data_IF_631697371700
#
_entry.id   IF_631697371700
#
_cell.length_a   1.000
_cell.length_b   1.000
_cell.length_c   1.000
_cell.angle_alpha   90.00
_cell.angle_beta   90.00
_cell.angle_gamma   90.00
#
_symmetry.space_group_name_H-M   'P 1'
#
loop_
_entity.id
_entity.type
_entity.pdbx_description
1 polymer ?
#
# COMPACT_ATOMS: atom_id res chain seq x y z
N UNK A 1 1.57 -6.57 -14.20
CA UNK A 1 1.63 -5.49 -13.65
C UNK A 1 1.17 -4.50 -14.22
N UNK A 2 0.13 -3.62 -13.87
CA UNK A 2 -0.62 -2.58 -14.39
C UNK A 2 -0.17 -1.07 -13.72
N UNK A 3 0.84 -0.25 -14.71
CA UNK A 3 1.68 1.25 -14.02
C UNK A 3 0.37 1.70 -15.05
N UNK A 4 0.49 3.32 -14.03
CA UNK A 4 -0.33 4.15 -14.63
C UNK A 4 0.19 5.19 -13.99
N UNK A 5 0.67 5.99 -14.64
CA UNK A 5 1.53 7.41 -14.67
C UNK A 5 -0.28 7.93 -14.37
N UNK A 6 -0.27 8.86 -12.95
CA UNK A 6 -1.58 9.49 -13.06
C UNK A 6 -1.04 10.68 -12.62
N UNK A 7 -1.52 12.14 -13.15
CA UNK A 7 -1.46 13.42 -12.97
C UNK A 7 -1.80 13.78 -12.02
N UNK A 8 -1.60 14.97 -11.41
CA UNK A 8 -2.30 16.25 -9.89
C UNK A 8 -3.87 15.97 -10.35
N UNK A 9 -4.58 16.00 -9.12
CA UNK A 9 -6.14 16.46 -8.72
C UNK A 9 -6.96 15.52 -9.70
N UNK A 10 -6.20 14.68 -9.50
CA UNK A 10 -7.10 12.98 -10.24
C UNK A 10 -8.19 12.75 -9.38
N UNK A 11 -9.91 12.35 -9.82
CA UNK A 11 -10.93 12.03 -8.99
C UNK A 11 -10.95 10.46 -8.68
N UNK A 12 -11.04 10.44 -7.77
CA UNK A 12 -11.20 8.69 -7.12
C UNK A 12 -11.60 7.66 -8.20
N UNK A 13 -12.90 8.16 -9.33
CA UNK A 13 -13.17 7.41 -10.27
C UNK A 13 -12.30 6.83 -11.27
N UNK A 14 -11.07 7.31 -11.57
CA UNK A 14 -10.26 7.39 -12.11
C UNK A 14 -9.20 6.31 -12.06
N UNK A 15 -8.69 6.67 -10.68
CA UNK A 15 -7.74 5.62 -10.07
C UNK A 15 -8.86 4.38 -9.99
N UNK A 16 -9.83 4.37 -9.42
CA UNK A 16 -11.11 3.75 -9.44
C UNK A 16 -11.06 2.69 -10.56
N UNK A 17 -11.51 3.38 -11.76
CA UNK A 17 -11.46 2.55 -13.17
C UNK A 17 -10.09 1.89 -13.47
N UNK A 18 -8.55 2.19 -13.19
CA UNK A 18 -7.54 1.32 -13.56
C UNK A 18 -7.49 0.37 -12.24
N UNK A 19 -7.85 0.46 -11.28
CA UNK A 19 -7.79 -0.46 -10.20
C UNK A 19 -8.86 -1.18 -10.47
N UNK A 20 -9.86 -0.97 -10.89
CA UNK A 20 -10.98 -2.29 -11.43
C UNK A 20 -10.34 -2.92 -12.28
N UNK A 21 -9.71 -2.44 -13.65
CA UNK A 21 -9.34 -3.04 -14.36
C UNK A 21 -8.33 -3.99 -14.15
N UNK A 22 -7.20 -3.89 -13.13
CA UNK A 22 -6.45 -4.60 -12.62
C UNK A 22 -6.89 -5.99 -11.68
N UNK A 23 -8.40 -5.74 -10.94
CA UNK A 23 -8.65 -6.30 -10.35
C UNK A 23 -9.44 -7.06 -11.36
N UNK A 24 -9.57 -7.37 -12.62
CA UNK A 24 -10.45 -8.07 -13.28
C UNK A 24 -9.57 -8.99 -13.96
N UNK A 25 -8.08 -8.46 -14.07
CA UNK A 25 -6.68 -9.22 -15.18
C UNK A 25 -6.07 -9.70 -13.92
N UNK A 26 -6.42 -9.96 -12.48
CA UNK A 26 -5.85 -10.16 -11.11
C UNK A 26 -4.31 -9.90 -11.31
N UNK A 27 -4.40 -8.55 -11.52
CA UNK A 27 -2.74 -8.06 -11.47
C UNK A 27 -2.36 -6.95 -10.62
N UNK A 28 -1.30 -6.82 -10.55
CA UNK A 28 -0.76 -5.50 -9.71
C UNK A 28 -0.87 -4.54 -10.25
N UNK A 29 -1.58 -3.53 -9.14
CA UNK A 29 -1.35 -1.92 -10.30
C UNK A 29 -0.99 -0.91 -8.85
N UNK A 30 -0.23 -0.25 -9.99
CA UNK A 30 0.32 0.86 -9.17
C UNK A 30 -0.23 2.51 -9.93
N UNK A 31 -0.53 3.33 -8.78
CA UNK A 31 -1.03 4.70 -9.23
C UNK A 31 0.34 5.65 -8.90
N UNK A 32 0.92 5.95 -10.06
CA UNK A 32 1.85 6.84 -10.06
C UNK A 32 2.06 8.05 -9.82
N UNK A 33 1.43 9.10 -9.07
CA UNK A 33 1.31 10.79 -8.56
C UNK A 33 2.81 11.26 -9.12
N UNK A 34 2.77 11.46 -10.08
CA UNK A 34 3.49 11.99 -10.40
C UNK A 34 3.61 13.08 -10.37
N UNK A 35 2.75 14.18 -10.15
CA UNK A 35 2.79 15.95 -10.24
C UNK A 35 2.81 15.95 -8.61
N UNK A 36 2.36 15.09 -8.04
CA UNK A 36 2.92 15.89 -6.27
C UNK A 36 4.00 15.55 -5.68
N UNK A 37 4.63 16.69 -4.93
CA UNK A 37 5.67 17.32 -4.81
C UNK A 37 5.93 17.98 -3.22
N UNK A 38 4.77 17.74 -2.48
CA UNK A 38 4.39 18.56 -0.89
C UNK A 38 3.43 17.61 -0.35
N UNK A 39 3.60 17.30 0.77
CA UNK A 39 3.13 17.01 1.80
C UNK A 39 1.51 17.35 1.97
N UNK A 40 1.39 18.37 1.59
CA UNK A 40 0.11 19.31 1.02
C UNK A 40 -0.44 19.08 0.43
N UNK A 41 0.23 18.69 -0.95
CA UNK A 41 -0.22 18.40 -2.17
C UNK A 41 -0.97 17.05 -1.99
N UNK A 42 0.05 16.01 -1.04
CA UNK A 42 -0.67 14.54 -0.91
C UNK A 42 -1.94 14.47 -0.27
N UNK A 43 -2.17 15.85 1.10
CA UNK A 43 -3.38 15.44 1.74
C UNK A 43 -4.30 15.84 0.76
N UNK A 44 -4.08 16.86 -0.40
CA UNK A 44 -5.20 17.82 -1.01
C UNK A 44 -5.51 16.12 -1.97
N UNK A 45 -4.55 15.33 -2.54
CA UNK A 45 -4.76 14.09 -3.39
C UNK A 45 -5.31 13.38 -2.52
N UNK A 46 -5.27 12.89 -1.34
CA UNK A 46 -6.04 11.68 -0.68
C UNK A 46 -7.40 12.35 -0.09
N UNK A 47 -7.62 13.47 -0.08
CA UNK A 47 -8.99 13.85 -0.07
C UNK A 47 -9.77 13.86 -1.00
N UNK A 48 -9.31 14.40 -1.94
CA UNK A 48 -10.33 13.47 -3.47
C UNK A 48 -10.55 12.22 -3.24
N UNK A 49 -9.45 11.50 -3.31
CA UNK A 49 -9.55 9.90 -2.71
C UNK A 49 -10.78 9.64 -1.99
N UNK A 50 -10.61 10.03 -0.69
CA UNK A 50 -11.62 10.58 0.24
C UNK A 50 -13.21 10.06 0.16
N UNK A 51 -13.57 10.97 -0.60
CA UNK A 51 -14.51 11.50 -1.39
C UNK A 51 -15.62 9.98 -1.83
N UNK A 52 -14.99 9.20 -2.45
CA UNK A 52 -15.24 8.25 -2.76
C UNK A 52 -15.38 7.17 -2.77
N UNK A 53 -16.16 6.77 -2.67
CA UNK A 53 -17.72 5.26 -1.50
C UNK A 53 -16.50 4.32 -1.60
N UNK A 54 -15.50 4.16 -2.05
CA UNK A 54 -14.87 2.81 -2.39
C UNK A 54 -13.34 3.05 -1.42
N UNK A 55 -13.31 4.42 -1.29
CA UNK A 55 -11.83 4.83 -0.57
C UNK A 55 -12.06 5.13 0.99
N UNK A 56 -11.23 5.05 1.61
CA UNK A 56 -11.39 5.48 2.73
C UNK A 56 -9.80 5.20 3.80
N UNK A 57 -9.73 6.70 4.32
CA UNK A 57 -8.71 7.29 4.95
C UNK A 57 -8.72 6.86 6.71
N UNK A 58 -7.56 6.77 7.16
CA UNK A 58 -7.42 6.09 8.79
C UNK A 58 -6.09 7.14 9.36
N UNK A 59 -6.31 7.81 10.18
CA UNK A 59 -5.04 7.86 11.36
C UNK A 59 -4.54 6.97 11.87
N UNK A 60 -3.33 6.17 11.96
CA UNK A 60 -3.02 4.91 12.04
C UNK A 60 -2.44 5.41 13.64
N UNK A 61 -2.27 4.27 14.56
CA UNK A 61 -1.70 4.52 16.04
C UNK A 61 -0.58 3.77 16.13
N UNK A 62 0.19 3.70 16.27
CA UNK A 62 1.20 2.47 16.49
C UNK A 62 1.90 2.73 17.69
N UNK A 63 1.45 1.84 18.50
CA UNK A 63 2.06 1.40 19.99
C UNK A 63 3.10 1.45 19.96
N UNK A 64 4.04 2.15 21.50
CA UNK A 64 5.39 2.39 21.42
C UNK A 64 5.98 3.28 20.77
N UNK A 65 5.46 3.91 19.70
CA UNK A 65 6.23 4.77 18.50
C UNK A 65 6.28 5.90 18.94
N UNK A 66 6.86 6.58 19.59
CA UNK A 66 7.36 8.08 19.88
C UNK A 66 7.83 8.94 18.75
N UNK A 67 7.10 9.49 17.91
CA UNK A 67 6.98 10.56 16.95
C UNK A 67 5.60 11.82 16.91
N UNK A 68 5.83 13.01 16.39
CA UNK A 68 5.19 14.08 16.27
C UNK A 68 4.62 13.42 14.66
N UNK A 69 4.79 12.43 13.81
CA UNK A 69 4.04 12.63 13.09
C UNK A 69 3.30 11.76 12.88
N UNK A 70 2.13 11.92 11.76
CA UNK A 70 1.09 11.69 11.01
C UNK A 70 0.61 10.44 10.31
N UNK A 71 0.65 9.17 11.02
CA UNK A 71 0.61 8.20 9.79
C UNK A 71 -1.05 8.32 9.65
N UNK A 72 -0.74 7.85 7.93
CA UNK A 72 -2.12 7.74 7.66
C UNK A 72 -2.00 6.16 6.67
N UNK A 73 -3.19 5.56 7.01
CA UNK A 73 -3.60 4.74 6.36
C UNK A 73 -4.72 4.89 5.08
N UNK A 74 -4.55 4.15 3.78
CA UNK A 74 -5.74 3.93 3.17
C UNK A 74 -5.96 2.81 2.71
N UNK A 75 -6.88 2.76 2.54
CA UNK A 75 -7.88 0.95 1.88
C UNK A 75 -8.70 1.71 0.64
N UNK A 76 -8.97 0.44 0.02
CA UNK A 76 -9.40 1.06 -1.17
C UNK A 76 -10.47 -0.70 -0.88
N UNK A 77 -11.60 -0.47 -1.59
CA UNK A 77 -12.71 -1.71 -1.59
C UNK A 77 -12.67 -1.84 -3.22
N UNK A 78 -12.85 -3.49 -3.44
CA UNK A 78 -12.63 -3.94 -4.88
C UNK A 78 -14.06 -3.61 -4.96
N UNK A 79 -14.24 -3.89 -6.75
CA UNK A 79 -15.81 -4.21 -7.33
C UNK A 79 -16.40 -5.53 -6.61
N UNK A 80 -15.86 -6.50 -5.96
CA UNK A 80 -16.11 -7.79 -5.43
C UNK A 80 -16.59 -7.74 -3.60
N UNK A 81 -16.12 -6.15 -3.21
CA UNK A 81 -16.67 -5.87 -1.95
C UNK A 81 -15.32 -6.16 -0.75
N UNK A 82 -14.06 -6.63 -1.49
CA UNK A 82 -12.96 -7.33 -0.77
C UNK A 82 -11.91 -5.88 -0.42
N UNK A 83 -11.53 -6.16 0.73
CA UNK A 83 -10.77 -4.59 0.99
C UNK A 83 -9.08 -5.12 0.91
N UNK A 84 -8.80 -4.10 0.37
CA UNK A 84 -7.29 -3.94 -0.06
C UNK A 84 -6.97 -3.17 0.23
N UNK A 85 -5.69 -2.94 1.16
CA UNK A 85 -5.26 -2.12 1.99
C UNK A 85 -3.48 -1.34 1.13
N UNK A 86 -3.75 -0.45 0.18
CA UNK A 86 -2.78 -0.04 -0.82
C UNK A 86 -1.96 0.43 0.11
N UNK A 87 -0.90 -0.02 -0.71
CA UNK A 87 0.78 0.78 0.71
C UNK A 87 0.89 1.79 -0.50
N UNK A 88 1.19 2.81 0.54
CA UNK A 88 2.18 4.41 -0.07
C UNK A 88 3.50 3.91 0.26
N UNK A 89 4.39 4.83 -1.04
CA UNK A 89 5.75 4.89 -0.72
C UNK A 89 5.97 6.01 0.01
N UNK A 90 5.91 5.57 1.27
CA UNK A 90 6.42 6.91 2.47
C UNK A 90 7.82 6.86 2.54
N UNK A 91 8.40 7.76 2.78
CA UNK A 91 9.69 8.32 2.91
C UNK A 91 10.04 6.86 4.47
N UNK A 92 10.11 6.02 4.16
CA UNK A 92 10.61 4.86 5.00
C UNK A 92 12.22 4.65 5.06
N UNK A 93 12.81 5.35 6.61
CA UNK A 93 14.34 5.12 5.93
C UNK A 93 14.99 3.57 5.67
N UNK A 94 13.99 2.13 5.80
CA UNK A 94 14.27 1.37 5.17
C UNK A 94 14.20 0.95 3.57
N UNK A 95 14.01 1.79 2.57
CA UNK A 95 14.03 1.72 1.38
C UNK A 95 15.37 2.96 0.84
N UNK A 96 15.66 1.64 0.55
CA UNK A 96 17.38 2.44 -0.54
C UNK A 96 16.46 2.78 -1.74
N UNK A 97 16.82 3.70 -2.47
CA UNK A 97 17.02 4.33 -3.83
C UNK A 97 16.06 5.14 -4.21
N UNK A 98 14.32 5.15 -3.55
CA UNK A 98 13.58 5.59 -3.80
C UNK A 98 13.37 6.78 -2.97
N UNK A 99 14.81 7.34 -2.56
CA UNK A 99 14.45 8.75 -1.58
C UNK A 99 14.58 9.95 -2.90
N UNK A 100 14.44 10.21 -3.77
CA UNK A 100 13.76 10.99 -4.47
C UNK A 100 12.25 11.28 -4.69
N UNK A 101 11.48 10.51 -4.31
CA UNK A 101 10.18 10.79 -4.68
C UNK A 101 9.36 10.44 -3.65
N UNK A 102 9.25 11.46 -2.56
CA UNK A 102 8.01 11.22 -1.39
C UNK A 102 7.05 11.57 -1.91
N UNK A 103 5.72 10.98 -1.69
CA UNK A 103 4.54 11.20 -2.26
C UNK A 103 3.77 10.99 -3.16
N UNK A 104 4.44 9.58 -4.08
CA UNK A 104 4.40 9.18 -5.57
C UNK A 104 3.59 7.98 -5.83
N UNK A 105 3.43 7.03 -4.82
CA UNK A 105 2.14 6.52 -5.37
C UNK A 105 1.82 5.68 -3.99
N UNK A 106 0.24 5.01 -4.80
CA UNK A 106 -0.42 3.59 -3.88
C UNK A 106 0.08 2.38 -4.70
N UNK A 107 0.55 1.39 -4.16
CA UNK A 107 0.19 0.41 -5.11
C UNK A 107 -1.22 -0.78 -3.82
N UNK A 108 -1.39 -1.34 -4.82
CA UNK A 108 -2.66 -2.17 -4.45
C UNK A 108 -2.39 -3.57 -5.25
N UNK A 109 -2.70 -4.90 -4.57
CA UNK A 109 -3.29 -6.04 -5.40
C UNK A 109 -5.01 -6.03 -4.97
N UNK A 110 -5.81 -5.90 -6.09
CA UNK A 110 -7.07 -6.22 -6.77
C UNK A 110 -7.48 -7.23 -6.91
N UNK A 111 -6.30 -8.09 -7.30
CA UNK A 111 -6.88 -9.62 -7.56
C UNK A 111 -7.18 -10.93 -5.98
N UNK A 112 -8.15 -11.70 -6.15
CA UNK A 112 -8.63 -12.60 -4.84
C UNK A 112 -7.00 -13.27 -4.22
N UNK A 113 -7.23 -14.48 -3.52
CA UNK A 113 -7.01 -15.23 -2.87
C UNK A 113 -6.13 -16.59 -3.42
N UNK A 114 -5.13 -16.06 -4.35
CA UNK A 114 -4.84 -16.57 -5.43
C UNK A 114 -3.81 -17.61 -5.06
N UNK A 115 -3.12 -17.62 -4.22
CA UNK A 115 -1.66 -18.09 -3.65
C UNK A 115 -2.60 -19.01 -2.89
N UNK A 116 -2.21 -20.39 -3.50
CA UNK A 116 -2.49 -21.27 -3.38
C UNK A 116 -1.39 -22.16 -1.73
N UNK A 117 -0.52 -21.11 -1.49
CA UNK A 117 0.17 -21.85 -0.53
C UNK A 117 0.18 -20.86 0.91
N UNK A 118 -0.71 -19.76 0.88
CA UNK A 118 -1.03 -18.94 1.74
C UNK A 118 -1.98 -19.44 2.61
N UNK A 119 -1.44 -20.02 3.77
CA UNK A 119 -2.48 -20.84 4.97
C UNK A 119 -3.25 -20.07 5.55
N UNK A 120 -2.99 -18.64 5.76
CA UNK A 120 -3.24 -17.93 7.18
C UNK A 120 -3.04 -16.16 6.27
N UNK A 121 -4.84 -16.10 5.87
CA UNK A 121 -5.64 -14.85 5.41
C UNK A 121 -6.45 -14.09 5.70
N UNK A 122 -7.02 -13.44 5.63
CA UNK A 122 -8.42 -12.64 6.19
C UNK A 122 -9.33 -12.85 4.83
N UNK A 123 -10.49 -13.18 5.10
CA UNK A 123 -11.00 -13.47 3.82
C UNK A 123 -11.72 -12.43 3.47
N UNK A 124 -11.81 -11.06 4.27
CA UNK A 124 -12.18 -10.05 3.63
C UNK A 124 -11.25 -9.27 3.38
N UNK A 125 -9.57 -9.10 2.72
CA UNK A 125 -8.99 -8.56 2.77
C UNK A 125 -7.92 -9.02 2.15
N UNK A 126 -7.70 -8.29 1.11
CA UNK A 126 -6.48 -8.57 -0.22
C UNK A 126 -5.21 -8.28 0.28
N UNK A 127 -4.10 -8.96 0.01
CA UNK A 127 -2.92 -8.88 0.99
C UNK A 127 -1.23 -8.74 -0.61
N UNK A 128 -0.50 -8.13 -0.48
CA UNK A 128 0.22 -8.42 -1.57
C UNK A 128 0.96 -9.87 -2.15
N UNK A 129 0.83 -10.73 -0.85
CA UNK A 129 0.85 -12.41 -0.76
C UNK A 129 -0.10 -13.18 -1.02
N UNK A 130 -1.45 -12.39 -1.70
CA UNK A 130 -2.07 -12.93 -2.61
C UNK A 130 -2.47 -13.47 -3.88
N UNK A 131 -1.35 -12.52 -4.57
CA UNK A 131 -1.08 -13.43 -5.58
C UNK A 131 -0.91 -14.29 -6.57
N UNK A 132 -1.61 -14.81 -7.60
CA UNK A 132 -0.91 -15.99 -8.63
C UNK A 132 0.28 -15.41 -8.92
N UNK A 133 1.44 -16.07 -8.76
CA UNK A 133 2.72 -16.00 -9.43
C UNK A 133 2.81 -16.90 -10.98
N UNK A 134 3.43 -15.98 -11.88
CA UNK A 134 3.60 -16.38 -13.44
C UNK A 134 3.57 -17.76 -13.47
N UNK A 135 4.36 -18.42 -13.00
CA UNK A 135 4.82 -19.69 -12.47
C UNK A 135 4.26 -19.97 -11.52
N UNK A 136 3.25 -20.79 -11.33
CA UNK A 136 3.10 -21.37 -9.41
C UNK A 136 4.66 -21.93 -8.85
N UNK A 137 4.67 -21.20 -7.92
CA UNK A 137 6.03 -22.08 -7.08
C UNK A 137 5.79 -23.56 -6.58
N UNK A 138 6.69 -24.13 -6.23
CA UNK A 138 6.27 -25.66 -5.72
C UNK A 138 6.43 -25.16 -4.30
N UNK A 139 5.37 -26.24 -3.21
CA UNK A 139 5.34 -25.37 -2.36
C UNK A 139 6.93 -25.73 -1.22
N UNK A 140 8.04 -26.13 -1.61
CA UNK A 140 9.65 -26.54 -1.52
C UNK A 140 9.57 -25.08 -1.52
N UNK A 141 9.60 -24.21 -2.60
CA UNK A 141 10.66 -22.85 -3.34
C UNK A 141 9.40 -22.18 -2.41
N UNK A 142 8.37 -21.84 -2.34
CA UNK A 142 7.97 -21.23 -1.85
C UNK A 142 8.20 -20.91 -0.22
N UNK A 143 8.43 -22.12 0.31
CA UNK A 143 8.93 -22.38 1.92
C UNK A 143 10.08 -20.89 2.23
N UNK A 144 11.18 -21.83 0.96
CA UNK A 144 12.57 -21.26 0.67
C UNK A 144 12.42 -20.04 0.82
N UNK A 145 11.94 -18.79 -0.19
CA UNK A 145 11.39 -17.94 -0.61
C UNK A 145 11.18 -17.24 0.53
N UNK A 146 9.91 -17.55 0.85
CA UNK A 146 9.56 -17.05 2.22
C UNK A 146 10.31 -16.42 3.71
N UNK A 147 10.91 -17.78 4.37
CA UNK A 147 12.15 -17.88 4.95
C UNK A 147 13.20 -17.08 4.70
N UNK A 148 13.64 -16.74 3.34
CA UNK A 148 14.78 -15.90 3.48
C UNK A 148 14.07 -14.50 3.46
N UNK A 149 12.52 -14.44 2.88
CA UNK A 149 12.71 -12.91 2.89
C UNK A 149 11.54 -12.69 4.64
N UNK A 150 11.88 -13.85 4.82
CA UNK A 150 11.44 -13.26 6.86
C UNK A 150 12.68 -13.00 7.71
N UNK A 151 13.71 -13.33 6.91
CA UNK A 151 15.38 -13.05 7.29
C UNK A 151 15.53 -11.80 7.31
N UNK A 152 15.45 -11.47 5.70
CA UNK A 152 15.72 -10.03 5.15
C UNK A 152 15.12 -9.11 5.80
N UNK A 153 13.72 -9.08 6.45
CA UNK A 153 12.93 -8.35 6.43
C UNK A 153 13.38 -7.89 7.91
N UNK A 154 13.58 -9.03 9.11
CA UNK A 154 14.15 -9.19 10.54
C UNK A 154 15.38 -8.26 10.46
N UNK A 155 16.02 -8.81 9.59
CA UNK A 155 17.14 -8.06 9.27
C UNK A 155 17.30 -6.33 8.75
N UNK A 156 16.64 -5.99 8.05
CA UNK A 156 15.86 -4.57 7.47
C UNK A 156 15.19 -3.80 8.30
N UNK A 157 14.65 -4.31 9.17
CA UNK A 157 13.34 -3.75 10.11
C UNK A 157 13.47 -3.85 11.47
N UNK A 158 14.41 -3.87 11.90
CA UNK A 158 15.45 -3.16 13.34
C UNK A 158 14.92 -2.05 14.38
N UNK A 159 13.94 -1.12 13.66
CA UNK A 159 13.28 -0.29 14.46
C UNK A 159 11.99 -0.80 14.96
N UNK A 160 11.55 0.26 16.14
CA UNK A 160 9.90 -0.24 16.16
C UNK A 160 8.57 0.04 15.32
N UNK A 161 9.00 1.30 14.63
CA UNK A 161 8.15 1.43 13.50
C UNK A 161 8.38 0.22 12.55
N UNK A 162 9.48 -0.48 12.30
CA UNK A 162 9.26 -1.20 11.56
C UNK A 162 8.70 -2.98 11.23
N UNK A 163 7.71 -2.84 13.07
CA UNK A 163 6.83 -4.35 12.39
C UNK A 163 6.18 -4.23 11.48
N UNK A 164 6.75 -5.59 10.89
CA UNK A 164 5.94 -5.95 9.66
C UNK A 164 3.98 -5.92 9.59
N UNK A 165 3.43 -5.93 10.60
CA UNK A 165 2.20 -5.31 10.87
C UNK A 165 1.70 -4.25 11.02
N UNK A 166 2.97 -2.94 11.33
CA UNK A 166 2.31 -1.90 10.70
C UNK A 166 2.18 -1.42 9.66
N UNK A 167 3.26 -1.88 9.05
CA UNK A 167 4.17 -1.32 8.30
C UNK A 167 3.01 -1.35 6.58
N UNK A 168 2.38 -2.25 7.22
CA UNK A 168 1.00 -3.06 5.67
C UNK A 168 0.08 -1.89 5.74
N UNK A 169 -0.24 -1.28 7.23
CA UNK A 169 -1.45 -0.56 7.62
C UNK A 169 -0.90 1.06 7.22
N UNK A 170 -0.01 1.37 6.89
CA UNK A 170 0.21 2.88 6.78
C UNK A 170 1.01 3.15 5.57
N UNK A 171 0.12 3.81 4.61
CA UNK A 171 0.61 4.04 3.26
C UNK A 171 1.22 5.39 3.58
N UNK A 172 1.01 6.62 4.32
CA UNK A 172 2.03 7.88 4.40
C UNK A 172 2.50 8.08 5.89
N UNK A 173 3.58 8.54 5.75
CA UNK A 173 4.05 9.21 6.92
C UNK A 173 3.73 10.93 6.60
N UNK A 174 3.14 11.75 7.69
CA UNK A 174 3.03 13.00 7.11
C UNK A 174 4.02 13.98 8.59
N UNK A 175 4.42 15.10 8.01
CA UNK A 175 4.89 15.94 9.27
C UNK A 175 4.17 16.51 10.12
N UNK A 176 4.16 16.53 11.37
CA UNK A 176 3.39 16.80 12.40
C UNK A 176 2.53 18.47 12.56
N UNK A 177 3.62 19.01 11.53
CA UNK A 177 3.42 20.42 11.06
C UNK A 177 2.36 20.50 10.17
N UNK A 178 2.24 19.50 9.25
CA UNK A 178 1.30 19.57 8.20
C UNK A 178 0.28 18.97 7.97
N UNK A 179 0.09 17.76 9.21
CA UNK A 179 -1.01 17.31 9.37
C UNK A 179 -1.84 17.50 10.09
N UNK A 180 -1.63 18.67 10.38
CA UNK A 180 -2.70 19.52 11.94
C UNK A 180 -3.73 19.76 10.35
N UNK A 181 -3.35 19.75 9.15
CA UNK A 181 -4.68 20.16 8.33
C UNK A 181 -4.83 18.95 7.64
N UNK A 182 -4.88 17.66 8.30
CA UNK A 182 -5.27 16.18 7.86
C UNK A 182 -6.83 16.14 8.22
#
# INVERSE_FOLDING_TARGET
MLLGAVDRDVRAEEIDAMFDLAAVEHLPVVAIFSAIRTETELIDQLRLLDTGDRWGLSREVVEDLITEDVLIGVRWQTPTGLLSVPMGFGPFPTMPVTRRAPYVCLATWPGGHENPHRKKFAPDMLDFLDSALPEPLTSEQYRVVWNSSLKRTAELLSEPPDDSSFYRRVAFRLSGAVARRF
#
